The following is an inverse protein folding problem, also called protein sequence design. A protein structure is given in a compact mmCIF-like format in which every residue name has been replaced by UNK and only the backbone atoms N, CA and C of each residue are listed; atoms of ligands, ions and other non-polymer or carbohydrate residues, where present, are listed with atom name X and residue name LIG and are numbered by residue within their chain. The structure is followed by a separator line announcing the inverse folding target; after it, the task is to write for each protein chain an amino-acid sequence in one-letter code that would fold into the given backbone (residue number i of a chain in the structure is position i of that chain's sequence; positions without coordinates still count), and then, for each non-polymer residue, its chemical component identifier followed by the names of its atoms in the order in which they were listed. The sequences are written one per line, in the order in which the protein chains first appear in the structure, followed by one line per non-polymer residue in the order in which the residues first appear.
data_IF_486824657280
#
_entry.id   IF_486824657280
#
_cell.length_a   1.000
_cell.length_b   1.000
_cell.length_c   1.000
_cell.angle_alpha   90.00
_cell.angle_beta   90.00
_cell.angle_gamma   90.00
#
_symmetry.space_group_name_H-M   'P 1'
#
loop_
_entity.id
_entity.type
_entity.pdbx_description
1 polymer ?
#
# COMPACT_ATOMS: atom_id res chain seq x y z
N UNK A 1 1.83 -9.92 -27.50
CA UNK A 1 2.94 -8.93 -27.34
C UNK A 1 2.84 -8.26 -26.61
N UNK A 2 3.54 -7.99 -25.05
CA UNK A 2 2.91 -6.90 -24.21
C UNK A 2 3.11 -5.55 -24.30
N UNK A 3 2.30 -5.00 -24.20
CA UNK A 3 2.52 -3.01 -24.23
C UNK A 3 2.65 -2.80 -23.03
N UNK A 4 3.19 -1.58 -23.53
CA UNK A 4 3.75 -0.29 -22.78
C UNK A 4 2.50 0.72 -23.28
N UNK A 5 1.90 1.53 -22.15
CA UNK A 5 1.16 2.93 -22.25
C UNK A 5 2.06 3.90 -21.57
N UNK A 6 2.06 4.97 -22.44
CA UNK A 6 3.10 6.56 -21.50
C UNK A 6 1.94 7.45 -21.42
N UNK A 7 1.56 8.23 -20.59
CA UNK A 7 1.21 9.20 -20.38
C UNK A 7 2.20 10.79 -20.41
N UNK A 8 2.00 11.38 -21.20
CA UNK A 8 2.70 12.92 -21.89
C UNK A 8 1.73 13.76 -20.85
N UNK A 9 1.93 14.08 -19.64
CA UNK A 9 1.03 14.89 -19.06
C UNK A 9 1.17 16.56 -19.73
N UNK A 10 2.43 17.08 -20.03
CA UNK A 10 2.33 18.40 -20.60
C UNK A 10 1.71 18.62 -22.10
N UNK A 11 1.44 17.43 -22.44
CA UNK A 11 0.96 17.72 -23.88
C UNK A 11 -0.79 16.68 -24.06
N UNK A 12 -0.85 16.68 -22.52
CA UNK A 12 -2.02 15.25 -22.92
C UNK A 12 -1.84 14.25 -23.58
N UNK A 13 -0.99 13.75 -24.37
CA UNK A 13 -1.28 12.86 -25.46
C UNK A 13 -0.97 11.19 -24.49
N UNK A 14 -1.78 10.48 -24.94
CA UNK A 14 -1.55 9.08 -24.64
C UNK A 14 -1.19 7.73 -25.86
N UNK A 15 -0.33 7.35 -25.56
CA UNK A 15 0.74 6.66 -26.76
C UNK A 15 0.55 5.16 -26.25
N UNK A 16 0.29 4.13 -26.63
CA UNK A 16 0.40 2.87 -26.78
C UNK A 16 1.29 1.74 -27.71
N UNK A 17 2.17 0.99 -26.77
CA UNK A 17 2.82 1.19 -27.50
C UNK A 17 3.46 -0.50 -27.44
N UNK A 18 4.21 -1.34 -28.20
CA UNK A 18 4.63 -2.46 -28.11
C UNK A 18 5.88 -2.11 -26.65
N UNK A 19 5.93 -3.08 -25.65
CA UNK A 19 6.81 -2.93 -24.60
C UNK A 19 8.14 -3.46 -24.97
N UNK A 20 9.23 -2.75 -25.00
CA UNK A 20 10.85 -2.73 -25.01
C UNK A 20 11.28 -4.57 -24.59
N UNK A 21 11.68 -4.83 -25.37
CA UNK A 21 12.31 -5.75 -25.30
C UNK A 21 12.80 -6.50 -24.27
N UNK A 22 13.66 -5.71 -23.85
CA UNK A 22 14.89 -5.56 -22.31
C UNK A 22 14.10 -5.87 -21.12
N UNK A 23 12.52 -5.06 -21.23
CA UNK A 23 11.61 -5.05 -19.96
C UNK A 23 10.76 -6.93 -20.22
N UNK A 24 10.95 -7.45 -21.36
CA UNK A 24 9.86 -8.37 -21.48
C UNK A 24 9.86 -9.48 -20.12
N UNK A 25 11.12 -9.65 -19.71
CA UNK A 25 11.40 -10.81 -18.91
C UNK A 25 11.65 -10.22 -17.57
N UNK A 26 11.40 -8.98 -16.91
CA UNK A 26 11.03 -8.06 -15.91
C UNK A 26 9.74 -7.82 -15.47
N UNK A 27 9.42 -7.28 -13.94
CA UNK A 27 8.51 -7.13 -13.60
C UNK A 27 8.26 -7.28 -12.17
N UNK A 28 7.27 -6.45 -11.43
CA UNK A 28 7.18 -5.64 -10.39
C UNK A 28 8.22 -5.00 -9.71
N UNK A 29 9.02 -5.28 -8.59
CA UNK A 29 10.47 -4.31 -8.15
C UNK A 29 11.40 -4.38 -9.34
N UNK A 30 11.61 -5.52 -9.62
CA UNK A 30 12.54 -5.55 -10.52
C UNK A 30 12.82 -4.69 -12.06
N UNK A 31 11.67 -4.67 -12.49
CA UNK A 31 10.97 -3.38 -13.64
C UNK A 31 10.74 -2.23 -12.88
N UNK A 32 10.96 -2.08 -12.02
CA UNK A 32 10.48 -0.39 -11.06
C UNK A 32 12.37 -0.16 -11.15
N UNK A 33 12.59 -0.85 -10.04
CA UNK A 33 14.21 -0.40 -10.18
C UNK A 33 14.79 -0.30 -11.52
N UNK A 34 14.87 -1.47 -12.54
CA UNK A 34 15.88 -0.33 -13.56
C UNK A 34 15.09 0.00 -14.90
N UNK A 35 13.24 0.18 -14.49
CA UNK A 35 13.33 1.02 -15.50
C UNK A 35 13.27 2.37 -14.88
N UNK A 36 13.64 2.90 -13.80
CA UNK A 36 13.44 4.02 -13.03
C UNK A 36 15.70 4.46 -12.83
N UNK A 37 16.13 3.69 -12.82
CA UNK A 37 17.30 4.02 -13.04
C UNK A 37 17.97 4.44 -14.41
N UNK A 38 17.43 4.08 -15.38
CA UNK A 38 17.66 3.89 -17.06
C UNK A 38 16.57 5.63 -17.27
N UNK A 39 15.88 5.50 -16.53
CA UNK A 39 14.57 7.15 -16.99
C UNK A 39 14.89 8.16 -15.82
N UNK A 40 15.11 8.22 -14.96
CA UNK A 40 15.09 9.21 -14.08
C UNK A 40 16.03 9.88 -13.49
N UNK A 41 16.40 11.01 -13.46
CA UNK A 41 17.63 11.75 -12.87
C UNK A 41 17.91 11.65 -11.50
N UNK A 42 19.01 10.79 -11.28
CA UNK A 42 18.76 10.97 -9.41
C UNK A 42 18.90 12.25 -8.81
N UNK A 43 18.78 13.62 -9.62
CA UNK A 43 18.79 14.92 -8.99
C UNK A 43 17.64 15.86 -9.37
N UNK A 44 16.39 15.51 -9.89
CA UNK A 44 15.64 15.62 -10.36
C UNK A 44 14.43 16.17 -9.21
N UNK A 45 13.68 17.13 -9.31
CA UNK A 45 12.97 17.31 -8.19
C UNK A 45 11.95 16.06 -8.17
N UNK A 46 11.09 15.72 -7.01
CA UNK A 46 10.44 14.10 -6.96
C UNK A 46 9.02 14.67 -7.36
N UNK A 47 8.61 16.18 -7.07
CA UNK A 47 7.30 16.64 -7.51
C UNK A 47 7.55 17.25 -8.76
N UNK A 48 8.76 16.87 -9.29
CA UNK A 48 8.81 17.73 -11.19
C UNK A 48 8.68 17.29 -12.10
N UNK A 49 8.17 17.69 -13.48
CA UNK A 49 7.97 17.06 -14.07
C UNK A 49 8.73 16.14 -14.38
N UNK A 50 10.33 16.05 -14.50
CA UNK A 50 11.28 15.00 -14.71
C UNK A 50 11.17 14.01 -13.92
N UNK A 51 10.74 13.93 -12.90
CA UNK A 51 10.10 12.41 -12.47
C UNK A 51 9.06 11.68 -13.09
N UNK A 52 9.30 10.63 -13.20
CA UNK A 52 7.95 9.39 -13.29
C UNK A 52 7.26 9.00 -12.65
N UNK A 53 6.51 8.34 -12.82
CA UNK A 53 5.60 7.08 -11.81
C UNK A 53 5.35 6.39 -12.72
N UNK A 54 5.59 5.27 -12.64
CA UNK A 54 5.47 3.72 -13.35
C UNK A 54 4.17 2.57 -12.38
N UNK A 55 3.28 2.55 -13.29
CA UNK A 55 2.35 0.99 -13.01
C UNK A 55 2.92 -0.16 -13.44
N UNK A 56 3.28 -0.82 -12.59
CA UNK A 56 3.71 -2.13 -13.28
C UNK A 56 3.17 -3.83 -12.26
N UNK A 57 2.59 -4.81 -13.69
CA UNK A 57 2.54 -6.02 -13.04
C UNK A 57 3.73 -6.61 -13.06
N UNK A 58 3.28 -7.78 -12.16
CA UNK A 58 4.32 -8.67 -11.93
C UNK A 58 4.11 -9.60 -13.38
N UNK A 59 5.74 -10.61 -13.11
CA UNK A 59 6.20 -11.22 -14.15
C UNK A 59 5.02 -12.20 -14.67
N UNK A 60 4.36 -12.99 -13.72
CA UNK A 60 3.10 -13.83 -13.69
C UNK A 60 1.51 -13.31 -13.86
N UNK A 61 1.22 -11.78 -13.54
CA UNK A 61 0.33 -11.44 -13.46
C UNK A 61 -0.68 -11.91 -14.28
N UNK A 62 -2.04 -12.06 -14.33
CA UNK A 62 -2.76 -12.54 -15.56
C UNK A 62 -2.99 -14.29 -15.83
N UNK A 63 -1.92 -14.95 -15.11
CA UNK A 63 -1.54 -16.68 -15.01
C UNK A 63 -1.90 -17.32 -13.84
N UNK A 64 -2.31 -18.56 -13.82
CA UNK A 64 -2.48 -19.67 -12.56
C UNK A 64 -1.94 -19.42 -11.30
N UNK A 65 -0.44 -18.55 -11.70
CA UNK A 65 0.00 -19.02 -10.24
C UNK A 65 -0.28 -17.92 -9.46
N UNK A 66 -0.64 -18.52 -7.75
CA UNK A 66 -1.13 -17.93 -6.94
C UNK A 66 -0.57 -16.82 -6.55
N UNK A 67 -0.94 -15.79 -5.91
CA UNK A 67 -0.33 -14.60 -5.38
C UNK A 67 0.72 -13.46 -6.46
N UNK A 68 0.26 -13.83 -7.97
CA UNK A 68 0.98 -13.12 -8.44
C UNK A 68 0.36 -12.11 -9.11
N UNK A 69 -0.94 -11.55 -8.73
CA UNK A 69 -1.85 -10.23 -9.64
C UNK A 69 -1.43 -8.99 -8.71
N UNK A 70 -0.31 -8.93 -8.09
CA UNK A 70 0.40 -7.79 -7.32
C UNK A 70 0.62 -6.85 -8.57
N UNK A 71 0.40 -5.24 -8.43
CA UNK A 71 0.64 -3.93 -8.72
C UNK A 71 1.98 -3.66 -8.11
N UNK A 72 2.91 -3.33 -8.67
CA UNK A 72 4.35 -2.03 -8.53
C UNK A 72 4.10 -1.07 -9.25
N UNK A 73 4.27 0.43 -8.13
CA UNK A 73 3.88 1.32 -8.17
C UNK A 73 5.26 1.86 -7.82
N UNK A 74 6.16 2.72 -8.92
CA UNK A 74 7.63 3.08 -8.80
C UNK A 74 7.44 4.25 -9.61
N UNK A 75 8.42 4.94 -8.32
CA UNK A 75 8.97 6.20 -9.01
C UNK A 75 10.37 7.40 -7.40
N UNK A 76 10.93 8.29 -8.13
CA UNK A 76 11.51 8.49 -7.43
C UNK A 76 10.62 9.34 -5.89
N UNK A 77 10.70 9.10 -4.83
CA UNK A 77 9.89 8.79 -3.83
C UNK A 77 10.02 11.04 -2.99
N UNK A 78 9.27 11.45 -2.95
CA UNK A 78 9.08 12.67 -2.22
C UNK A 78 9.40 12.75 -0.68
N UNK A 79 9.09 11.41 -0.09
CA UNK A 79 9.92 11.52 1.24
C UNK A 79 10.58 11.44 1.44
N UNK A 80 11.73 10.27 0.61
CA UNK A 80 12.72 9.84 0.96
C UNK A 80 13.89 10.09 -0.18
N UNK A 81 13.71 10.62 -0.91
CA UNK A 81 14.59 11.08 -1.87
C UNK A 81 15.26 9.78 -2.71
N UNK A 82 14.82 8.54 -2.75
CA UNK A 82 15.19 7.74 -3.23
C UNK A 82 14.26 6.95 -4.23
N UNK A 83 14.67 5.98 -4.88
CA UNK A 83 13.35 4.80 -5.89
C UNK A 83 12.97 3.96 -4.80
N UNK A 84 11.79 4.47 -4.96
CA UNK A 84 10.59 3.60 -4.20
C UNK A 84 9.49 2.46 -4.87
N UNK A 85 9.42 1.30 -4.32
CA UNK A 85 8.25 0.87 -5.05
C UNK A 85 7.55 0.61 -4.11
N UNK A 86 6.41 0.49 -4.20
CA UNK A 86 5.27 0.40 -3.50
C UNK A 86 3.77 -1.07 -4.14
N UNK A 87 4.49 -2.01 -3.53
CA UNK A 87 3.48 -2.85 -3.81
C UNK A 87 1.93 -3.15 -3.15
N UNK A 88 0.87 -3.17 -4.11
CA UNK A 88 -0.53 -3.39 -3.67
C UNK A 88 -1.09 -4.47 -4.41
N UNK A 89 -2.19 -5.33 -3.79
CA UNK A 89 -3.30 -5.80 -4.40
C UNK A 89 -3.95 -5.57 -4.73
N UNK A 90 -5.57 -5.57 -5.19
CA UNK A 90 -6.82 -5.05 -5.92
C UNK A 90 -6.65 -5.92 -6.83
N UNK A 91 -7.58 -5.72 -7.48
CA UNK A 91 -8.05 -6.03 -9.19
C UNK A 91 -7.03 -5.39 -10.23
N UNK A 92 -6.58 -4.34 -10.33
CA UNK A 92 -6.12 -3.18 -11.42
C UNK A 92 -4.60 -4.64 -12.26
N UNK A 93 -3.80 -5.21 -11.35
CA UNK A 93 -3.01 -5.74 -12.00
C UNK A 93 -3.18 -6.79 -12.91
N UNK A 94 -4.52 -7.89 -12.01
CA UNK A 94 -5.03 -8.74 -13.29
C UNK A 94 -5.60 -8.11 -14.61
N UNK A 95 -6.52 -6.74 -14.34
CA UNK A 95 -7.23 -6.01 -16.15
C UNK A 95 -6.24 -5.71 -16.72
N UNK A 96 -4.75 -4.87 -15.91
CA UNK A 96 -4.13 -4.58 -16.97
C UNK A 96 -3.29 -6.04 -17.57
N UNK A 97 -2.93 -7.10 -17.25
CA UNK A 97 -2.10 -8.29 -17.40
C UNK A 97 -3.43 -8.58 -18.84
N UNK A 98 -4.42 -9.13 -18.57
CA UNK A 98 -5.80 -9.15 -19.74
C UNK A 98 -5.81 -8.21 -20.46
N UNK A 99 -5.98 -6.85 -20.29
CA UNK A 99 -5.52 -5.70 -21.50
C UNK A 99 -4.41 -6.40 -22.07
N UNK A 100 -3.46 -6.91 -22.24
CA UNK A 100 -2.10 -7.02 -22.20
C UNK A 100 -0.99 -6.15 -22.09
N UNK A 101 -1.03 -5.33 -20.88
CA UNK A 101 -0.60 -3.91 -20.57
C UNK A 101 0.29 -4.58 -19.49
N UNK A 102 1.89 -4.22 -19.45
CA UNK A 102 2.90 -4.75 -18.74
C UNK A 102 2.85 -3.14 -17.68
N UNK A 103 3.02 -2.50 -18.34
CA UNK A 103 3.45 -0.85 -17.89
C UNK A 103 3.01 0.01 -18.43
N UNK A 104 2.45 0.68 -17.24
CA UNK A 104 1.68 2.77 -17.60
C UNK A 104 2.89 3.23 -17.01
N UNK A 105 3.35 4.48 -17.97
CA UNK A 105 4.38 5.31 -17.76
C UNK A 105 3.76 6.62 -17.45
N UNK A 106 3.79 7.24 -16.57
CA UNK A 106 3.32 8.63 -16.41
C UNK A 106 4.59 9.60 -16.14
N UNK A 107 4.87 11.27 -17.38
CA UNK A 107 5.49 11.85 -17.36
C UNK A 107 5.08 13.60 -17.50
N UNK A 108 6.10 14.19 -17.28
CA UNK A 108 5.45 15.65 -17.71
C UNK A 108 4.69 16.35 -16.35
N UNK A 109 3.74 16.81 -16.48
CA UNK A 109 2.90 17.80 -15.57
C UNK A 109 1.85 18.69 -16.24
N UNK A 110 0.23 18.35 -15.73
CA UNK A 110 -0.68 19.39 -16.07
C UNK A 110 -1.11 20.27 -15.37
N UNK A 111 -1.50 21.62 -15.63
CA UNK A 111 -2.47 22.06 -14.70
C UNK A 111 -3.98 21.55 -14.40
N UNK A 112 -4.59 20.86 -15.52
CA UNK A 112 -5.50 20.07 -14.89
C UNK A 112 -5.50 18.92 -14.36
N UNK A 113 -6.65 18.43 -14.26
CA UNK A 113 -6.85 17.39 -13.25
C UNK A 113 -7.22 16.27 -14.25
N UNK A 114 -6.82 15.43 -14.36
CA UNK A 114 -7.09 14.14 -15.33
C UNK A 114 -7.31 12.52 -14.79
N UNK A 115 -7.69 11.77 -15.48
CA UNK A 115 -7.85 10.38 -15.15
C UNK A 115 -7.55 9.34 -16.76
N UNK A 116 -6.96 8.44 -16.40
CA UNK A 116 -6.69 7.42 -17.74
C UNK A 116 -8.15 6.52 -17.85
N UNK A 117 -8.68 6.36 -18.93
CA UNK A 117 -9.98 5.36 -18.90
C UNK A 117 -9.03 4.59 -19.58
N UNK A 118 -9.13 3.08 -19.66
CA UNK A 118 -8.67 2.16 -20.69
C UNK A 118 -10.16 0.60 -20.69
N UNK A 119 -10.23 1.03 -22.05
CA UNK A 119 -11.84 0.60 -22.66
C UNK A 119 -11.77 -0.79 -22.47
N UNK A 120 -12.79 -1.47 -22.57
CA UNK A 120 -12.97 -3.12 -22.87
C UNK A 120 -12.14 -3.94 -24.01
N UNK A 121 -11.94 -2.69 -24.81
CA UNK A 121 -11.10 -3.14 -26.85
C UNK A 121 -9.85 -2.62 -26.14
N UNK A 122 -9.66 -2.25 -25.37
CA UNK A 122 -8.21 -1.36 -25.07
C UNK A 122 -7.88 -0.34 -25.34
N UNK A 123 -8.93 0.46 -26.02
CA UNK A 123 -8.60 1.48 -25.84
C UNK A 123 -8.33 2.57 -25.06
N UNK A 124 -7.65 3.42 -25.00
CA UNK A 124 -6.80 4.43 -24.37
C UNK A 124 -7.37 5.62 -24.06
N UNK A 125 -8.15 6.35 -23.25
CA UNK A 125 -8.60 7.83 -23.29
C UNK A 125 -8.24 8.71 -22.17
N UNK A 126 -7.71 10.15 -22.18
CA UNK A 126 -7.13 10.88 -21.06
C UNK A 126 -8.73 11.37 -21.24
N UNK A 127 -9.24 11.31 -20.20
CA UNK A 127 -10.86 12.29 -19.67
C UNK A 127 -10.56 13.36 -18.73
N UNK A 128 -10.90 14.29 -18.80
CA UNK A 128 -11.31 15.55 -17.64
C UNK A 128 -11.86 14.87 -16.09
N UNK A 129 -11.03 15.32 -15.36
CA UNK A 129 -11.02 15.07 -13.80
C UNK A 129 -11.97 16.44 -13.02
N UNK A 130 -11.67 17.03 -13.47
CA UNK A 130 -12.29 18.56 -12.72
C UNK A 130 -13.11 18.17 -11.42
N UNK A 131 -14.26 17.57 -11.98
CA UNK A 131 -15.79 17.30 -11.47
C UNK A 131 -15.54 16.57 -10.00
N UNK A 132 -14.04 15.73 -10.18
CA UNK A 132 -13.73 14.85 -9.00
C UNK A 132 -12.66 15.35 -7.86
N UNK A 133 -12.42 17.08 -8.49
CA UNK A 133 -11.38 18.08 -7.38
C UNK A 133 -11.31 17.74 -6.24
N UNK A 134 -10.52 16.83 -5.56
CA UNK A 134 -10.36 16.91 -3.53
C UNK A 134 -11.82 15.66 -3.29
N UNK A 135 -12.39 14.71 -4.68
CA UNK A 135 -13.00 13.95 -4.05
C UNK A 135 -12.39 12.40 -3.10
N UNK A 136 -12.83 12.25 -2.39
CA UNK A 136 -12.21 10.97 -1.48
C UNK A 136 -12.29 9.91 -2.48
N UNK A 137 -11.49 8.91 -2.65
CA UNK A 137 -10.80 7.42 -3.21
C UNK A 137 -12.96 6.70 -3.36
N UNK A 138 -13.38 6.79 -1.76
CA UNK A 138 -14.58 5.72 -1.87
C UNK A 138 -15.47 6.52 -3.34
N UNK A 139 -16.25 7.78 -2.95
CA UNK A 139 -16.49 8.33 -3.74
C UNK A 139 -16.37 8.47 -5.26
N UNK A 140 -14.47 8.49 -5.69
CA UNK A 140 -14.34 8.52 -6.66
C UNK A 140 -14.63 7.49 -7.15
N UNK A 141 -14.07 6.08 -6.70
CA UNK A 141 -14.18 4.98 -7.56
C UNK A 141 -15.63 4.22 -7.60
N UNK A 142 -16.55 4.54 -6.41
CA UNK A 142 -17.79 4.02 -6.75
C UNK A 142 -18.62 5.15 -8.11
N UNK A 143 -18.02 6.52 -8.32
CA UNK A 143 -18.13 7.31 -9.84
C UNK A 143 -18.00 6.62 -10.93
N UNK A 144 -16.74 5.90 -11.08
CA UNK A 144 -15.80 5.36 -12.05
C UNK A 144 -16.72 3.93 -12.31
N UNK A 145 -16.87 3.26 -11.14
CA UNK A 145 -17.34 1.74 -11.51
C UNK A 145 -19.18 1.97 -11.97
N UNK A 146 -19.83 2.93 -11.69
CA UNK A 146 -20.83 3.71 -11.75
C UNK A 146 -21.23 4.03 -13.35
N UNK A 147 -19.90 4.80 -13.55
CA UNK A 147 -19.85 5.22 -15.59
C UNK A 147 -19.35 4.18 -15.80
N UNK A 148 -18.65 2.80 -15.93
CA UNK A 148 -17.70 2.43 -16.56
C UNK A 148 -18.12 0.70 -16.40
N UNK A 149 -19.13 0.64 -15.13
CA UNK A 149 -19.63 -0.47 -14.88
C UNK A 149 -18.57 -1.20 -13.80
N UNK A 150 -19.10 -2.24 -13.38
CA UNK A 150 -18.62 -2.78 -12.19
C UNK A 150 -17.72 -4.10 -12.08
N UNK A 151 -17.22 -4.43 -13.17
CA UNK A 151 -16.37 -5.03 -14.10
C UNK A 151 -15.15 -3.89 -14.19
N UNK A 152 -15.02 -3.21 -13.17
CA UNK A 152 -13.86 -1.95 -13.68
C UNK A 152 -13.25 -1.90 -12.64
N UNK A 153 -11.52 -1.76 -12.64
CA UNK A 153 -10.47 -1.43 -11.72
C UNK A 153 -10.19 -0.14 -11.61
N UNK A 154 -10.19 0.53 -10.49
CA UNK A 154 -9.77 1.88 -10.30
C UNK A 154 -8.71 1.94 -9.27
N UNK A 155 -7.76 2.77 -9.63
CA UNK A 155 -6.36 3.51 -8.99
C UNK A 155 -6.60 4.46 -8.90
N UNK A 156 -6.44 5.37 -7.61
CA UNK A 156 -6.86 6.79 -7.54
C UNK A 156 -6.09 7.47 -6.79
N UNK A 157 -5.90 8.60 -6.51
CA UNK A 157 -5.86 9.31 -5.11
C UNK A 157 -6.84 10.21 -4.84
N UNK A 158 -6.97 10.51 -3.49
CA UNK A 158 -7.97 11.52 -2.83
C UNK A 158 -7.06 12.78 -2.47
N UNK A 159 -7.43 13.37 -1.80
CA UNK A 159 -7.01 14.79 -1.33
C UNK A 159 -5.75 15.00 -0.79
N UNK A 160 -5.35 13.29 -0.27
CA UNK A 160 -3.78 13.83 0.33
C UNK A 160 -2.72 14.35 -1.02
N UNK A 161 -3.37 12.88 -2.40
CA UNK A 161 -2.41 13.03 -3.29
C UNK A 161 -2.68 14.38 -4.28
N UNK A 162 -4.08 14.63 -4.24
CA UNK A 162 -3.89 16.23 -4.62
C UNK A 162 -2.91 17.55 -4.28
N UNK A 163 -3.51 17.80 -2.62
CA UNK A 163 -2.33 18.37 -2.13
C UNK A 163 -0.87 17.87 -1.94
N UNK A 164 -0.23 16.92 -2.56
CA UNK A 164 1.15 16.60 -2.96
C UNK A 164 1.76 16.03 -1.39
N UNK A 165 0.84 15.71 -0.53
CA UNK A 165 1.48 15.50 0.78
C UNK A 165 2.35 14.28 0.66
N UNK A 166 3.63 14.21 1.10
CA UNK A 166 4.68 13.43 0.78
C UNK A 166 4.61 11.80 1.61
N UNK A 167 3.31 11.93 2.60
CA UNK A 167 2.74 10.50 3.00
C UNK A 167 1.71 9.97 2.44
N UNK A 168 1.61 10.66 0.97
CA UNK A 168 0.10 10.26 0.09
C UNK A 168 0.22 9.08 -0.71
N UNK A 169 -0.67 8.01 -0.47
CA UNK A 169 -0.98 6.86 -1.00
C UNK A 169 -1.56 7.21 -2.41
N UNK A 170 -2.06 5.61 -2.90
CA UNK A 170 -2.70 5.39 -4.26
C UNK A 170 -3.43 3.98 -4.10
N UNK A 171 -4.83 4.76 -3.72
CA UNK A 171 -5.60 3.39 -3.53
C UNK A 171 -6.21 2.15 -4.66
N UNK A 172 -6.62 1.55 -4.76
CA UNK A 172 -6.83 0.43 -5.99
C UNK A 172 -8.29 -0.52 -4.75
N UNK A 173 -9.04 -0.50 -6.06
CA UNK A 173 -10.27 -0.90 -5.86
C UNK A 173 -10.02 -2.72 -5.69
N UNK A 174 -10.81 -2.86 -4.44
CA UNK A 174 -10.81 -4.62 -4.37
C UNK A 174 -11.22 -5.41 -5.34
N UNK A 175 -10.95 -6.66 -5.79
CA UNK A 175 -11.72 -7.77 -6.33
C UNK A 175 -12.78 -8.12 -5.67
N UNK A 176 -13.86 -7.91 -6.40
CA UNK A 176 -15.12 -7.88 -5.87
C UNK A 176 -16.04 -6.53 -5.93
N UNK A 177 -16.07 -6.33 -4.43
CA UNK A 177 -17.03 -5.33 -4.11
C UNK A 177 -16.39 -4.16 -4.76
N UNK A 178 -15.34 -3.99 -5.12
CA UNK A 178 -14.70 -2.88 -5.49
C UNK A 178 -14.10 -1.45 -4.67
N UNK A 179 -14.25 -1.86 -3.39
CA UNK A 179 -13.99 -0.68 -2.44
C UNK A 179 -12.44 -0.38 -2.55
N UNK A 180 -11.47 1.01 -2.40
CA UNK A 180 -10.42 1.29 -2.64
C UNK A 180 -9.81 0.91 -1.41
N UNK A 181 -9.55 -0.15 -0.87
CA UNK A 181 -8.97 -0.53 0.27
C UNK A 181 -7.57 -1.30 0.33
N UNK A 182 -6.92 -1.20 -0.74
CA UNK A 182 -5.82 -1.83 -1.32
C UNK A 182 -4.90 -0.32 -1.74
N UNK A 183 -3.90 0.09 -0.78
CA UNK A 183 -3.24 1.01 -0.82
C UNK A 183 -1.69 0.09 -1.50
N UNK A 184 -1.44 1.31 -2.36
CA UNK A 184 0.04 1.60 -2.71
C UNK A 184 0.73 2.58 -1.65
N UNK A 185 0.73 2.20 -0.27
CA UNK A 185 0.60 2.96 0.92
C UNK A 185 2.34 3.64 0.82
N UNK A 186 3.43 3.41 0.40
CA UNK A 186 4.36 4.06 1.30
C UNK A 186 5.23 4.89 0.47
N UNK A 187 5.53 5.60 0.91
CA UNK A 187 6.69 6.81 0.04
C UNK A 187 6.50 7.84 -0.98
N UNK A 188 5.00 7.97 -0.88
CA UNK A 188 4.77 9.07 -1.63
C UNK A 188 4.47 9.38 -3.25
N UNK A 189 3.94 7.84 -3.11
CA UNK A 189 3.43 7.59 -4.51
C UNK A 189 2.50 8.31 -5.26
N UNK A 190 1.31 8.48 -4.34
CA UNK A 190 0.00 9.25 -4.29
C UNK A 190 0.39 11.21 -4.62
N UNK A 191 1.76 11.61 -4.17
CA UNK A 191 2.00 12.90 -4.10
C UNK A 191 2.43 12.58 -5.30
N UNK A 192 3.57 11.72 -6.04
CA UNK A 192 3.90 11.96 -7.18
C UNK A 192 2.88 12.06 -8.57
N UNK A 193 1.68 11.34 -7.96
CA UNK A 193 0.59 11.02 -9.39
C UNK A 193 -0.44 12.18 -8.96
N UNK A 194 -0.44 12.99 -8.04
CA UNK A 194 -1.16 14.14 -7.83
C UNK A 194 -0.16 15.25 -8.50
N UNK A 195 1.04 15.29 -8.68
CA UNK A 195 1.83 16.69 -9.16
C UNK A 195 1.99 16.42 -10.71
N UNK A 196 1.45 15.40 -11.41
CA UNK A 196 1.05 14.94 -13.00
C UNK A 196 0.26 15.65 -13.22
N UNK A 197 -0.91 15.88 -12.22
CA UNK A 197 -1.99 16.08 -12.96
C UNK A 197 -3.13 14.83 -12.97
N UNK A 198 -2.93 13.46 -12.10
CA UNK A 198 -3.40 12.60 -12.19
C UNK A 198 -4.12 11.81 -11.36
N UNK A 199 -5.91 12.00 -11.30
CA UNK A 199 -6.54 11.61 -10.35
C UNK A 199 -6.71 10.45 -10.27
N UNK A 200 -6.76 9.60 -11.38
CA UNK A 200 -6.84 7.88 -11.23
C UNK A 200 -6.88 7.40 -13.17
N UNK A 201 -6.59 6.16 -12.36
CA UNK A 201 -6.26 5.04 -13.80
C UNK A 201 -7.99 4.37 -13.73
N UNK A 202 -8.60 3.77 -14.60
CA UNK A 202 -9.50 3.40 -14.80
C UNK A 202 -9.74 1.95 -15.84
N UNK A 203 -9.24 1.01 -15.16
CA UNK A 203 -9.63 0.09 -16.56
C UNK A 203 -10.63 -0.83 -15.98
N UNK A 204 -11.16 -1.30 -17.62
CA UNK A 204 -12.12 -2.11 -17.59
C UNK A 204 -11.98 -3.52 -17.70
N UNK A 205 -12.55 -4.50 -17.88
CA UNK A 205 -12.66 -5.72 -17.92
C UNK A 205 -12.30 -6.03 -19.61
N UNK A 206 -11.19 -6.81 -20.01
CA UNK A 206 -11.41 -7.14 -21.79
C UNK A 206 -12.08 -7.60 -22.01
N UNK A 207 -12.84 -7.43 -22.99
CA UNK A 207 -13.93 -8.19 -23.94
C UNK A 207 -12.69 -9.61 -24.52
N UNK A 208 -12.17 -9.33 -24.89
CA UNK A 208 -11.06 -10.21 -25.18
C UNK A 208 -10.04 -10.30 -24.29
N UNK A 209 -9.85 -11.51 -23.31
CA UNK A 209 -8.35 -11.70 -22.18
C UNK A 209 -6.97 -12.10 -22.87
N UNK A 210 -5.98 -10.80 -23.47
CA UNK A 210 -4.92 -11.11 -23.58
C UNK A 210 -4.05 -12.42 -22.79
N UNK A 211 -3.34 -13.48 -23.45
CA UNK A 211 -2.87 -14.84 -22.83
C UNK A 211 -1.29 -14.47 -23.02
N UNK A 212 -0.44 -14.81 -21.80
CA UNK A 212 0.60 -14.71 -22.26
C UNK A 212 1.31 -15.75 -23.10
N UNK A 213 2.01 -15.81 -23.56
CA UNK A 213 3.22 -16.56 -24.38
C UNK A 213 3.79 -17.82 -23.35
N UNK A 214 3.80 -18.88 -23.51
CA UNK A 214 5.26 -19.40 -22.63
C UNK A 214 6.00 -20.42 -23.32
N UNK A 215 7.02 -20.18 -23.26
CA UNK A 215 8.45 -21.43 -23.41
C UNK A 215 7.77 -22.93 -23.56
N UNK A 216 7.12 -23.04 -22.72
CA UNK A 216 6.62 -24.38 -22.25
C UNK A 216 5.66 -24.31 -21.46
N UNK A 217 4.00 -24.20 -21.73
CA UNK A 217 2.69 -23.85 -20.93
C UNK A 217 2.64 -25.39 -20.28
N UNK A 218 3.51 -27.15 -20.69
CA UNK A 218 2.77 -27.97 -19.46
C UNK A 218 3.69 -27.93 -18.33
N UNK A 219 4.99 -27.36 -18.38
CA UNK A 219 5.87 -27.29 -17.49
C UNK A 219 5.30 -26.28 -16.74
N UNK A 220 5.00 -25.34 -17.28
CA UNK A 220 4.96 -23.99 -16.08
C UNK A 220 3.18 -24.00 -15.62
N UNK A 221 2.52 -24.83 -16.12
CA UNK A 221 0.96 -25.18 -15.58
C UNK A 221 1.81 -26.22 -14.45
N UNK A 222 2.47 -27.14 -14.81
CA UNK A 222 3.32 -27.84 -13.47
C UNK A 222 3.57 -27.29 -12.37
N UNK A 223 4.80 -26.27 -12.92
CA UNK A 223 5.46 -25.86 -11.40
C UNK A 223 4.39 -25.11 -10.89
N UNK A 224 3.19 -24.30 -11.67
CA UNK A 224 2.30 -23.21 -10.84
C UNK A 224 1.29 -24.56 -10.09
N UNK A 225 1.09 -25.42 -10.14
CA UNK A 225 0.52 -26.56 -9.52
C UNK A 225 1.33 -26.83 -8.26
N UNK A 226 2.34 -27.18 -8.21
CA UNK A 226 3.68 -27.03 -7.40
C UNK A 226 3.70 -26.48 -5.97
N UNK A 227 3.87 -25.11 -6.93
CA UNK A 227 4.05 -23.73 -5.80
C UNK A 227 2.89 -23.65 -4.99
N UNK A 228 1.35 -23.26 -6.01
CA UNK A 228 -0.19 -23.26 -5.37
C UNK A 228 -0.23 -24.50 -4.18
N UNK A 229 0.31 -25.45 -4.33
CA UNK A 229 -0.10 -26.60 -3.01
C UNK A 229 1.09 -26.34 -1.91
N UNK A 230 2.23 -25.72 -2.30
CA UNK A 230 3.59 -25.96 -1.23
C UNK A 230 2.60 -24.32 -0.38
N UNK A 231 2.64 -22.91 -1.38
CA UNK A 231 1.84 -22.59 -0.56
C UNK A 231 0.46 -22.37 0.41
N UNK A 232 -0.22 -22.92 -0.22
CA UNK A 232 -1.95 -23.79 0.04
C UNK A 232 -1.61 -24.66 1.77
N UNK A 233 -0.20 -25.67 1.21
CA UNK A 233 -0.14 -26.42 3.22
C UNK A 233 1.17 -26.12 3.53
N UNK A 234 1.48 -24.65 3.64
CA UNK A 234 2.54 -24.33 4.23
C UNK A 234 2.24 -23.33 5.70
N UNK A 235 2.76 -23.97 6.77
CA UNK A 235 2.18 -23.48 8.09
C UNK A 235 2.11 -21.96 8.28
N UNK A 236 2.59 -21.99 7.95
CA UNK A 236 2.70 -20.16 8.16
C UNK A 236 1.46 -19.49 6.98
N UNK A 237 0.83 -20.47 6.32
CA UNK A 237 -0.97 -19.67 6.03
C UNK A 237 -1.88 -19.65 7.10
N UNK A 238 -1.53 -21.05 7.52
CA UNK A 238 -2.95 -21.32 8.89
C UNK A 238 -3.62 -19.68 9.58
N UNK A 239 -2.59 -19.05 9.95
CA UNK A 239 -2.89 -17.56 11.19
C UNK A 239 -3.05 -16.64 9.71
N UNK A 240 -2.27 -16.45 8.90
CA UNK A 240 -2.32 -15.80 8.23
C UNK A 240 -4.26 -15.77 7.45
N UNK A 241 -4.46 -17.02 6.64
CA UNK A 241 -6.02 -17.48 6.48
C UNK A 241 -7.04 -17.59 7.10
N UNK A 242 -6.74 -18.12 8.50
CA UNK A 242 -7.76 -18.03 9.80
C UNK A 242 -8.11 -16.67 10.61
N UNK A 243 -7.40 -16.07 10.12
CA UNK A 243 -7.44 -14.61 11.19
C UNK A 243 -7.15 -13.53 10.32
N UNK A 244 -5.96 -13.43 9.48
CA UNK A 244 -4.93 -12.24 9.27
C UNK A 244 -4.08 -11.73 9.70
N UNK A 245 -3.21 -10.87 9.09
CA UNK A 245 -2.09 -10.07 9.65
C UNK A 245 -2.26 -9.57 10.74
N UNK A 246 -3.34 -9.36 11.79
CA UNK A 246 -3.99 -8.94 13.00
C UNK A 246 -3.29 -9.83 13.77
N UNK A 247 -3.61 -11.71 13.64
CA UNK A 247 -2.72 -12.40 13.89
C UNK A 247 -0.97 -12.25 14.84
N UNK A 248 -0.67 -10.99 14.27
CA UNK A 248 1.00 -11.17 14.17
C UNK A 248 0.61 -10.01 15.87
N UNK A 249 -0.12 -9.21 16.08
CA UNK A 249 -0.36 -8.29 17.40
C UNK A 249 -0.20 -9.46 18.63
N UNK A 250 -0.37 -10.69 19.09
CA UNK A 250 0.19 -11.46 19.96
C UNK A 250 1.11 -11.84 20.20
N UNK A 251 1.99 -12.22 18.82
CA UNK A 251 3.50 -12.71 18.90
C UNK A 251 4.67 -11.63 19.10
N UNK A 252 4.11 -10.10 18.04
CA UNK A 252 4.82 -8.95 18.62
C UNK A 252 4.63 -8.67 19.93
N UNK A 253 3.57 -8.84 20.69
CA UNK A 253 3.21 -8.51 21.56
C UNK A 253 4.23 -9.20 22.67
N UNK A 254 4.49 -9.96 22.84
CA UNK A 254 4.81 -11.31 23.49
C UNK A 254 6.66 -11.25 23.69
N UNK A 255 7.04 -10.92 22.39
CA UNK A 255 8.65 -10.82 22.23
C UNK A 255 9.21 -8.94 22.25
N UNK A 256 8.18 -7.98 22.68
CA UNK A 256 8.33 -6.67 22.33
C UNK A 256 9.13 -6.09 21.18
N UNK A 257 8.46 -7.27 19.91
CA UNK A 257 8.45 -6.33 18.83
C UNK A 257 7.66 -4.80 18.50
N UNK A 258 6.66 -5.67 19.35
CA UNK A 258 5.08 -4.34 18.80
C UNK A 258 5.18 -2.95 19.07
N UNK A 259 5.43 -1.78 18.38
CA UNK A 259 5.55 -0.54 19.08
C UNK A 259 4.65 -0.48 19.93
N UNK A 260 4.80 0.09 21.09
CA UNK A 260 4.04 0.98 21.99
C UNK A 260 4.74 2.17 21.95
N UNK A 261 3.61 3.30 22.75
CA UNK A 261 4.37 4.51 22.97
C UNK A 261 5.09 5.09 22.06
N UNK A 262 4.97 5.33 21.09
CA UNK A 262 6.05 5.98 19.69
C UNK A 262 7.48 5.49 19.47
N UNK A 263 7.33 3.83 20.16
CA UNK A 263 8.48 2.97 20.17
C UNK A 263 9.63 3.21 21.00
N UNK A 264 9.08 4.16 22.72
CA UNK A 264 9.90 4.33 23.49
C UNK A 264 9.33 3.16 24.79
N UNK A 265 7.82 3.18 24.46
CA UNK A 265 7.51 1.83 25.64
C UNK A 265 8.24 0.32 24.93
N UNK A 266 8.31 -0.40 26.22
CA UNK A 266 8.87 -1.96 26.08
C UNK A 266 7.51 -2.82 25.57
N UNK A 267 6.60 -2.66 26.58
CA UNK A 267 5.20 -3.49 26.21
C UNK A 267 4.06 -2.69 26.45
N UNK A 268 3.22 -3.18 26.25
CA UNK A 268 1.91 -2.88 26.58
C UNK A 268 1.32 -3.87 27.76
N UNK A 269 0.55 -3.23 28.63
CA UNK A 269 0.22 -3.77 29.57
C UNK A 269 -1.14 -4.87 29.28
N UNK A 270 -1.86 -3.97 28.67
CA UNK A 270 -3.20 -4.69 28.24
C UNK A 270 -3.24 -4.43 26.54
N UNK A 271 -3.30 -5.51 25.80
CA UNK A 271 -3.40 -5.56 24.46
C UNK A 271 -5.13 -6.30 23.91
N UNK A 272 -5.67 -6.87 24.43
CA UNK A 272 -7.01 -7.62 24.24
C UNK A 272 -7.89 -6.80 23.92
N UNK A 273 -7.66 -5.67 23.42
CA UNK A 273 -8.73 -5.20 22.73
C UNK A 273 -8.59 -4.73 21.46
N UNK A 274 -7.04 -4.66 20.85
CA UNK A 274 -6.45 -4.87 19.16
C UNK A 274 -6.00 -6.11 18.95
N UNK A 275 -6.69 -7.45 20.12
CA UNK A 275 -6.19 -8.85 19.97
C UNK A 275 -6.76 -9.53 18.55
N UNK A 276 -6.00 -10.69 18.53
CA UNK A 276 -7.04 -11.41 17.32
C UNK A 276 -8.49 -12.03 17.69
N UNK A 277 -8.13 -12.40 18.72
CA UNK A 277 -9.55 -12.77 19.50
C UNK A 277 -10.87 -11.71 19.41
N UNK A 278 -10.78 -10.57 19.71
CA UNK A 278 -11.54 -9.52 20.03
C UNK A 278 -11.98 -9.37 18.31
N UNK A 279 -11.17 -9.17 17.53
CA UNK A 279 -11.00 -8.83 15.81
C UNK A 279 -12.07 -10.00 15.20
N UNK A 280 -11.42 -11.21 15.51
CA UNK A 280 -12.61 -12.07 15.30
C UNK A 280 -13.99 -12.41 15.79
N UNK A 281 -13.93 -11.79 17.18
CA UNK A 281 -15.44 -11.60 17.65
C UNK A 281 -16.03 -10.71 17.20
N UNK A 282 -15.71 -9.46 16.92
CA UNK A 282 -16.81 -8.75 15.77
C UNK A 282 -16.89 -9.02 14.39
N UNK A 283 -16.31 -9.59 14.01
CA UNK A 283 -16.26 -10.12 12.60
C UNK A 283 -17.56 -11.13 12.90
N UNK A 284 -17.84 -11.85 13.52
CA UNK A 284 -18.73 -12.60 14.04
C UNK A 284 -20.28 -11.97 14.40
N UNK A 285 -19.43 -10.89 15.04
CA UNK A 285 -20.75 -10.80 15.63
C UNK A 285 -21.68 -9.40 15.19
N UNK A 286 -20.99 -9.02 13.90
CA UNK A 286 -21.01 -8.03 12.64
C UNK A 286 -21.55 -8.30 11.05
N UNK A 287 -21.59 -9.55 10.87
CA UNK A 287 -21.34 -9.98 9.57
C UNK A 287 -20.36 -9.67 8.93
N UNK A 288 -19.05 -8.90 9.34
CA UNK A 288 -18.00 -9.61 8.80
C UNK A 288 -17.68 -10.31 8.55
N UNK A 289 -16.16 -10.20 7.82
CA UNK A 289 -15.68 -12.20 7.07
C UNK A 289 -14.04 -11.36 6.88
N UNK A 290 -13.47 -12.48 7.15
CA UNK A 290 -12.14 -13.12 7.19
C UNK A 290 -11.67 -13.91 5.73
N UNK A 291 -10.83 -14.72 5.53
CA UNK A 291 -10.30 -15.50 4.30
C UNK A 291 -10.85 -14.90 2.74
N UNK A 292 -10.62 -13.12 2.68
CA UNK A 292 -11.04 -13.02 1.43
C UNK A 292 -9.38 -12.67 0.92
N UNK A 293 -9.35 -12.86 -0.59
CA UNK A 293 -8.18 -12.92 -1.39
C UNK A 293 -8.52 -11.47 -1.57
N UNK A 294 -7.24 -10.89 -1.81
CA UNK A 294 -6.86 -9.60 -1.77
C UNK A 294 -6.35 -8.78 -2.93
N UNK A 295 -6.43 -10.10 -4.24
CA UNK A 295 -6.24 -9.98 -5.36
C UNK A 295 -6.98 -11.55 -5.93
N UNK A 296 -7.18 -11.39 -7.31
CA UNK A 296 -7.81 -13.02 -7.78
C UNK A 296 -6.78 -13.77 -7.54
N UNK A 297 -7.43 -15.33 -7.33
CA UNK A 297 -6.43 -16.24 -7.53
C UNK A 297 -4.88 -16.54 -6.05
N UNK A 298 -5.38 -15.73 -5.39
CA UNK A 298 -4.80 -15.97 -3.98
C UNK A 298 -5.56 -16.97 -2.94
N UNK A 299 -4.50 -18.05 -2.90
CA UNK A 299 -4.82 -19.09 -2.14
C UNK A 299 -4.62 -18.93 -0.44
N UNK A 300 -3.89 -17.44 0.03
CA UNK A 300 -3.33 -17.34 1.20
C UNK A 300 -4.86 -16.89 2.03
N UNK A 301 -5.02 -15.54 1.50
CA UNK A 301 -6.55 -14.67 1.62
C UNK A 301 -6.49 -14.44 3.15
N UNK A 302 -5.27 -13.65 3.54
CA UNK A 302 -5.50 -13.01 4.34
C UNK A 302 -6.02 -11.66 4.59
N UNK A 303 -6.99 -11.53 3.65
CA UNK A 303 -7.62 -10.14 4.08
C UNK A 303 -9.00 -10.26 4.99
N UNK A 304 -10.29 -9.03 4.92
CA UNK A 304 -11.33 -9.27 5.65
C UNK A 304 -11.58 -7.88 5.62
N UNK A 305 -13.30 -8.09 6.10
CA UNK A 305 -13.83 -6.45 5.91
C UNK A 305 -14.78 -6.70 7.52
N UNK A 306 -14.31 -5.97 7.82
CA UNK A 306 -14.79 -5.14 9.03
C UNK A 306 -15.66 -4.67 9.11
N UNK A 307 -16.96 -4.47 9.70
CA UNK A 307 -18.34 -3.90 9.83
C UNK A 307 -18.29 -3.46 10.96
N UNK A 308 -19.26 -2.25 10.82
CA UNK A 308 -19.07 -1.05 12.40
C UNK A 308 -20.16 -2.03 13.46
N UNK A 309 -20.68 -1.54 14.37
CA UNK A 309 -21.81 -2.20 15.50
C UNK A 309 -23.24 -2.48 14.90
N UNK A 310 -23.72 -1.55 13.76
CA UNK A 310 -25.06 -1.75 12.96
C UNK A 310 -24.93 -3.20 12.17
N UNK A 311 -23.54 -3.33 11.97
CA UNK A 311 -23.03 -4.49 10.44
C UNK A 311 -23.26 -3.77 9.26
N UNK A 312 -22.99 -2.14 9.32
CA UNK A 312 -22.56 -1.29 8.62
C UNK A 312 -21.13 -2.06 7.96
N UNK A 313 -20.59 -1.85 6.42
CA UNK A 313 -19.57 -1.57 6.19
C UNK A 313 -18.12 -0.48 6.58
N UNK A 314 -17.24 -0.92 7.53
CA UNK A 314 -16.48 -0.04 7.99
C UNK A 314 -15.11 -0.12 7.06
N UNK A 315 -14.37 -0.94 7.18
CA UNK A 315 -12.99 -1.30 6.30
C UNK A 315 -13.05 -2.30 5.92
N UNK A 316 -12.07 -2.79 4.42
CA UNK A 316 -11.44 -3.96 4.36
C UNK A 316 -10.49 -3.58 4.40
N UNK A 317 -9.44 -5.28 4.48
CA UNK A 317 -7.98 -5.10 4.63
C UNK A 317 -7.13 -4.71 5.55
N UNK A 318 -8.16 -4.75 6.54
CA UNK A 318 -7.71 -3.97 8.17
C UNK A 318 -6.58 -4.58 8.59
N UNK A 319 -5.07 -4.82 8.61
CA UNK A 319 -4.01 -4.91 8.06
C UNK A 319 -2.95 -4.81 9.91
N UNK A 320 -2.10 -5.67 9.96
CA UNK A 320 -1.27 -5.37 11.24
C UNK A 320 -1.05 -4.41 11.17
N UNK A 321 0.10 -3.88 10.47
CA UNK A 321 0.34 -2.85 10.14
C UNK A 321 -0.15 -0.88 10.89
N UNK A 322 -1.73 -0.94 10.45
CA UNK A 322 -2.36 0.16 10.96
C UNK A 322 -2.88 -0.52 12.21
N UNK A 323 -3.01 -1.43 11.97
CA UNK A 323 -3.89 -2.07 13.86
C UNK A 323 -2.81 -1.58 15.12
N UNK A 324 -1.47 -1.81 14.52
CA UNK A 324 -0.09 -1.64 15.59
C UNK A 324 0.26 -0.09 15.42
N UNK A 325 0.31 0.51 14.47
CA UNK A 325 0.51 1.93 15.03
C UNK A 325 -0.61 2.92 15.01
N UNK A 326 -1.77 2.95 14.67
CA UNK A 326 -2.79 3.83 15.21
C UNK A 326 -3.22 3.04 16.90
N UNK A 327 -3.08 1.95 17.04
CA UNK A 327 -3.51 1.30 18.71
C UNK A 327 -2.45 0.90 19.43
N UNK A 328 -1.49 0.17 19.97
CA UNK A 328 -0.65 -0.22 20.84
C UNK A 328 0.74 1.16 20.68
N UNK A 329 1.06 1.33 19.57
CA UNK A 329 1.52 2.99 19.34
C UNK A 329 1.42 4.32 19.68
N UNK A 330 0.42 4.46 19.82
CA UNK A 330 -0.87 5.52 20.44
C UNK A 330 -1.54 5.25 21.55
N UNK A 331 -1.04 4.41 21.86
CA UNK A 331 -2.10 3.55 23.45
C UNK A 331 -3.37 3.41 23.15
N UNK A 332 -3.53 3.00 21.90
CA UNK A 332 -5.65 3.49 21.76
C UNK A 332 -5.65 1.77 21.79
N UNK A 333 -6.62 1.14 22.04
CA UNK A 333 -7.36 -0.26 22.19
C UNK A 333 -8.05 -0.63 21.51
N UNK A 334 -8.97 0.36 20.58
CA UNK A 334 -10.25 0.33 20.61
C UNK A 334 -10.55 0.02 18.80
N UNK A 335 -10.85 -1.29 18.45
CA UNK A 335 -10.26 -1.82 17.18
C UNK A 335 -11.41 -0.56 16.64
N UNK A 336 -12.54 0.07 16.73
CA UNK A 336 -13.37 0.40 15.47
C UNK A 336 -13.00 1.72 15.39
N UNK A 337 -12.47 2.24 16.56
CA UNK A 337 -11.74 4.06 16.48
C UNK A 337 -10.55 3.58 15.20
N UNK A 338 -9.61 2.62 15.62
CA UNK A 338 -8.58 2.25 14.40
C UNK A 338 -9.31 2.11 13.07
N UNK A 339 -10.60 1.27 13.04
CA UNK A 339 -10.85 0.66 11.99
C UNK A 339 -11.26 2.18 11.21
N UNK A 340 -12.18 2.95 11.85
CA UNK A 340 -12.44 4.55 10.93
C UNK A 340 -10.76 5.28 11.13
N UNK A 341 -9.93 5.04 11.65
CA UNK A 341 -9.50 5.89 10.89
C UNK A 341 -8.08 5.26 9.93
N UNK A 342 -8.48 4.22 9.65
CA UNK A 342 -8.00 3.19 8.31
C UNK A 342 -8.88 3.64 7.18
N UNK A 343 -10.14 3.65 7.23
CA UNK A 343 -11.12 3.70 6.05
C UNK A 343 -10.57 5.58 6.00
N UNK A 344 -10.39 6.71 6.86
CA UNK A 344 -10.58 7.81 6.54
C UNK A 344 -9.19 7.91 5.87
N UNK A 345 -8.12 7.18 6.30
CA UNK A 345 -7.06 7.15 5.57
C UNK A 345 -7.01 6.51 4.52
N UNK A 346 -7.63 5.48 3.85
CA UNK A 346 -7.98 5.21 2.30
C UNK A 346 -8.55 6.14 1.94
N UNK A 347 -9.46 6.42 2.36
CA UNK A 347 -10.20 7.57 1.61
C UNK A 347 -9.87 8.89 0.96
N UNK A 348 -9.05 9.75 1.81
CA UNK A 348 -8.15 10.63 1.61
C UNK A 348 -6.60 9.90 1.03
N UNK A 349 -6.23 8.83 0.66
CA UNK A 349 -5.25 8.25 0.02
C UNK A 349 -3.96 8.80 0.45
N UNK A 350 -3.92 8.17 1.91
CA UNK A 350 -2.53 8.53 2.76
C UNK A 350 -2.28 7.14 3.46
N UNK A 351 -0.53 7.17 3.54
CA UNK A 351 -0.08 5.86 4.60
C UNK A 351 -0.84 5.88 5.89
N UNK A 352 -1.10 4.75 6.32
CA UNK A 352 -1.63 4.70 7.69
C UNK A 352 -0.43 4.53 8.72
N UNK A 353 1.28 4.12 8.52
CA UNK A 353 1.93 3.78 8.80
C UNK A 353 2.82 5.64 9.39
N UNK A 354 3.06 5.61 8.19
CA UNK A 354 3.21 7.93 8.42
C UNK A 354 2.10 8.06 9.54
N UNK A 355 0.53 8.33 9.61
CA UNK A 355 0.00 8.92 9.73
C UNK A 355 0.07 8.30 11.66
N UNK A 356 -0.19 7.24 11.64
CA UNK A 356 0.40 6.81 13.01
C UNK A 356 1.48 6.77 13.76
N UNK A 357 2.24 6.57 13.48
CA UNK A 357 3.97 7.05 13.75
C UNK A 357 3.38 8.70 13.86
N UNK A 358 3.18 9.39 12.98
CA UNK A 358 3.07 10.89 13.64
C UNK A 358 1.82 11.39 14.59
N UNK A 359 1.20 10.90 14.63
CA UNK A 359 0.11 10.88 15.70
C UNK A 359 0.92 10.49 17.17
N UNK A 360 1.44 9.48 17.10
CA UNK A 360 2.43 9.18 18.20
C UNK A 360 2.86 10.53 18.86
N UNK A 361 3.80 10.64 17.58
CA UNK A 361 4.59 11.87 17.56
C UNK A 361 4.25 12.97 17.99
N UNK A 362 3.02 13.67 18.00
CA UNK A 362 1.99 14.55 18.75
C UNK A 362 2.11 14.31 19.86
N UNK A 363 1.45 12.81 20.14
CA UNK A 363 1.32 12.72 21.82
C UNK A 363 2.22 12.60 22.37
N UNK A 364 3.36 12.08 22.04
CA UNK A 364 4.89 12.44 22.85
C UNK A 364 5.28 13.95 22.83
N UNK A 365 4.98 14.80 21.90
CA UNK A 365 5.04 16.48 21.98
C UNK A 365 4.04 16.85 23.26
N UNK A 366 3.43 16.32 23.59
CA UNK A 366 1.99 16.73 24.35
C UNK A 366 1.08 17.73 23.93
N UNK A 367 0.87 17.31 22.48
CA UNK A 367 -0.23 18.17 21.54
C UNK A 367 -1.14 17.00 21.77
N UNK A 368 -1.50 16.06 22.68
CA UNK A 368 -2.40 15.06 22.29
C UNK A 368 -2.03 14.13 24.05
N UNK A 369 -3.47 13.93 24.17
CA UNK A 369 -3.04 12.76 25.31
C UNK A 369 -2.59 11.56 24.75
N UNK A 370 -2.20 10.88 25.55
CA UNK A 370 -1.53 9.19 24.78
C UNK A 370 -3.18 8.74 25.23
N UNK A 371 -3.47 7.74 24.29
CA UNK A 371 -4.71 6.91 24.22
C UNK A 371 -6.07 7.55 23.40
N UNK A 372 -5.80 9.16 23.60
CA UNK A 372 -6.88 10.07 23.45
C UNK A 372 -7.61 9.77 21.89
N UNK A 373 -8.69 8.75 21.51
CA UNK A 373 -8.98 8.48 20.35
C UNK A 373 -9.66 9.58 19.69
N UNK A 374 -10.38 10.47 20.41
CA UNK A 374 -11.50 11.88 19.76
C UNK A 374 -10.33 12.69 19.14
N UNK A 375 -9.42 13.45 20.07
CA UNK A 375 -8.64 13.77 19.44
C UNK A 375 -7.68 13.25 18.45
N UNK A 376 -7.10 12.02 18.29
CA UNK A 376 -6.29 11.72 16.93
C UNK A 376 -7.07 11.11 15.84
N UNK A 377 -8.46 10.87 15.81
CA UNK A 377 -9.45 11.13 14.70
C UNK A 377 -9.16 12.39 14.13
N UNK A 378 -10.12 13.61 15.05
CA UNK A 378 -9.84 15.22 14.48
C UNK A 378 -8.39 15.36 13.93
N UNK A 379 -7.12 14.83 14.54
CA UNK A 379 -6.36 15.47 13.54
C UNK A 379 -6.07 14.56 12.44
N UNK A 380 -6.57 13.43 12.28
CA UNK A 380 -6.42 13.31 10.41
C UNK A 380 -7.52 13.37 10.10
N UNK A 381 -8.58 13.76 10.58
CA UNK A 381 -9.94 15.05 9.85
C UNK A 381 -9.14 16.43 9.29
N UNK A 382 -8.24 16.89 9.75
CA UNK A 382 -7.41 18.23 9.72
C UNK A 382 -6.34 17.87 8.59
N UNK A 383 -5.79 16.71 8.83
CA UNK A 383 -4.89 16.21 7.15
C UNK A 383 -5.85 16.35 5.81
N UNK A 384 -7.21 15.32 6.37
CA UNK A 384 -7.78 15.32 4.91
C UNK A 384 -8.52 16.75 4.83
N UNK A 385 -8.72 17.87 5.69
CA UNK A 385 -8.69 19.08 5.50
C UNK A 385 -8.07 20.23 4.89
N UNK A 386 -6.77 20.02 5.35
CA UNK A 386 -5.61 20.76 4.60
C UNK A 386 -5.52 22.09 5.38
N UNK A 387 -5.39 21.84 6.98
CA UNK A 387 -5.22 22.89 8.23
C UNK A 387 -3.82 23.38 8.07
N UNK A 388 -3.25 23.73 8.78
CA UNK A 388 -1.71 24.15 9.01
C UNK A 388 -1.33 22.75 9.48
N UNK A 389 -1.71 22.15 10.69
CA UNK A 389 -1.08 21.34 10.91
C UNK A 389 -1.67 20.08 10.85
N UNK A 390 -2.34 19.90 9.77
CA UNK A 390 -2.70 18.52 9.12
C UNK A 390 -1.98 18.61 7.86
N UNK A 391 -1.61 19.66 7.25
CA UNK A 391 -0.64 19.81 5.99
C UNK A 391 1.13 19.04 6.65
N UNK A 392 1.63 19.83 7.50
CA UNK A 392 2.61 19.13 8.66
C UNK A 392 2.38 17.68 8.75
N UNK A 393 1.85 17.34 9.18
CA UNK A 393 1.55 15.46 9.42
C UNK A 393 1.19 15.24 7.81
N UNK A 394 0.33 15.52 7.38
CA UNK A 394 0.34 14.91 5.73
C UNK A 394 1.86 14.99 4.95
N UNK A 395 2.94 15.50 5.20
CA UNK A 395 4.08 15.57 4.82
C UNK A 395 5.22 14.48 5.91
N UNK A 396 4.11 13.40 6.60
CA UNK A 396 5.16 12.32 6.92
C UNK A 396 5.48 12.99 8.50
N UNK A 397 5.56 11.36 9.37
CA UNK A 397 5.91 11.35 10.39
C UNK A 397 7.55 12.55 11.01
N UNK A 398 8.13 12.50 10.17
CA UNK A 398 9.62 13.68 10.69
C UNK A 398 8.89 15.10 10.17
N UNK A 399 8.29 15.23 9.51
CA UNK A 399 7.79 16.75 9.21
C UNK A 399 6.75 17.25 10.44
N UNK A 400 5.93 16.09 10.97
CA UNK A 400 6.02 16.84 12.17
C UNK A 400 6.30 16.61 13.25
N UNK A 401 7.66 15.94 13.65
CA UNK A 401 8.20 16.11 14.63
C UNK A 401 9.36 16.94 14.57
N UNK A 402 9.46 17.32 13.39
CA UNK A 402 10.65 18.68 13.19
C UNK A 402 9.46 20.16 13.88
N UNK A 403 8.17 20.08 13.50
CA UNK A 403 7.77 21.13 13.49
C UNK A 403 7.36 21.42 15.09
N UNK A 404 7.23 20.05 15.66
CA UNK A 404 6.93 19.99 16.97
C UNK A 404 8.07 20.21 18.11
N UNK A 405 9.20 20.35 17.28
CA UNK A 405 10.97 20.28 18.39
C UNK A 405 10.80 19.20 18.90
N UNK A 406 10.55 18.35 18.22
CA UNK A 406 10.79 16.43 18.47
C UNK A 406 12.63 16.00 19.06
N UNK A 407 12.89 16.00 19.79
CA UNK A 407 14.52 15.58 19.98
C UNK A 407 14.08 14.27 19.12
N UNK A 408 13.46 12.93 19.46
CA UNK A 408 13.24 11.38 18.82
C UNK A 408 12.02 11.28 18.12
N UNK A 409 12.63 10.93 16.74
CA UNK A 409 11.63 10.92 15.61
C UNK A 409 11.88 9.78 14.83
N UNK A 410 10.78 8.39 15.32
CA UNK A 410 11.24 7.04 14.61
C UNK A 410 10.71 7.14 13.34
N UNK A 411 12.30 7.21 12.28
CA UNK A 411 12.49 7.54 10.78
C UNK A 411 13.70 6.96 10.58
N UNK A 412 13.79 6.47 9.50
CA UNK A 412 14.93 6.00 9.00
C UNK A 412 14.82 6.33 7.40
N UNK A 413 15.77 7.26 7.24
CA UNK A 413 15.86 7.67 5.49
C UNK A 413 14.53 8.64 5.34
N UNK A 414 13.97 9.04 6.25
CA UNK A 414 12.88 10.23 6.14
C UNK A 414 11.42 9.35 6.10
N UNK A 415 11.56 8.25 6.35
CA UNK A 415 10.01 7.12 6.45
C UNK A 415 10.13 6.55 7.57
N UNK A 416 9.05 6.37 8.32
CA UNK A 416 8.76 6.51 9.67
C UNK A 416 8.66 4.09 10.04
N UNK A 417 8.97 4.88 10.79
CA UNK A 417 9.48 3.43 11.37
C UNK A 417 8.12 2.11 11.23
N UNK A 418 8.34 1.05 10.12
CA UNK A 418 6.75 0.01 10.36
C UNK A 418 6.58 -0.66 12.00
N UNK A 419 5.55 -1.19 11.63
CA UNK A 419 5.08 -2.33 13.14
C UNK A 419 5.62 -3.07 14.08
N UNK A 420 7.31 -2.84 13.45
CA UNK A 420 8.55 -4.37 13.91
C UNK A 420 9.33 -3.32 14.37
N UNK A 421 9.34 -3.22 16.02
CA UNK A 421 10.49 -2.44 16.92
C UNK A 421 12.03 -3.10 16.74
N UNK A 422 12.76 -2.28 15.83
CA UNK A 422 14.30 -3.05 15.44
C UNK A 422 15.20 -2.91 17.11
N UNK A 423 14.51 -2.82 18.02
CA UNK A 423 15.66 -3.00 19.19
C UNK A 423 14.89 -3.94 19.73
N UNK A 424 14.03 -4.93 19.52
CA UNK A 424 13.56 -6.82 19.51
C UNK A 424 14.29 -7.12 18.43
N UNK A 425 14.35 -6.68 16.93
CA UNK A 425 14.25 -7.58 15.70
C UNK A 425 15.02 -6.58 15.12
N UNK A 426 16.65 -6.89 15.02
CA UNK A 426 17.66 -6.25 14.80
C UNK A 426 18.14 -6.60 13.20
N UNK A 427 17.86 -7.85 13.22
CA UNK A 427 17.67 -7.98 10.98
C UNK A 427 16.85 -7.06 10.68
N UNK A 428 15.53 -6.60 10.64
CA UNK A 428 14.76 -5.87 10.72
C UNK A 428 15.12 -4.32 10.28
N UNK A 429 16.60 -3.75 11.81
CA UNK A 429 16.72 -2.64 11.82
C UNK A 429 17.67 -2.50 10.90
N UNK A 430 18.65 -3.59 10.59
CA UNK A 430 19.62 -3.71 9.70
C UNK A 430 19.32 -3.24 8.18
N UNK A 431 18.00 -4.23 7.83
CA UNK A 431 17.06 -3.99 6.53
C UNK A 431 16.51 -2.26 6.47
N UNK A 432 16.46 -1.74 7.73
CA UNK A 432 15.59 -0.18 7.47
C UNK A 432 16.52 0.74 7.30
N UNK A 433 18.17 0.50 7.83
CA UNK A 433 19.68 0.92 7.75
C UNK A 433 20.48 0.76 6.08
N UNK A 434 20.46 0.03 5.45
CA UNK A 434 20.98 -0.90 4.39
C UNK A 434 19.76 -0.31 3.62
N UNK A 435 18.53 -0.18 3.30
CA UNK A 435 17.81 -0.33 2.16
C UNK A 435 17.38 0.59 1.51
N UNK A 436 17.52 1.02 0.23
CA UNK A 436 17.68 2.55 -0.34
C UNK A 436 15.87 3.47 -0.41
N UNK A 437 14.86 2.37 0.51
CA UNK A 437 13.45 2.55 0.46
C UNK A 437 13.17 2.91 2.04
N UNK A 438 14.87 3.36 2.94
CA UNK A 438 14.73 3.47 4.08
C UNK A 438 13.54 2.38 5.10
N UNK A 439 12.75 2.75 6.19
CA UNK A 439 12.32 2.17 7.23
C UNK A 439 11.02 1.07 6.31
N UNK A 440 11.18 0.24 5.10
CA UNK A 440 10.35 -0.62 4.47
C UNK A 440 10.37 -1.98 5.17
N UNK A 441 9.47 -2.00 6.30
CA UNK A 441 8.98 -3.62 6.00
C UNK A 441 9.14 -5.01 4.65
N UNK A 442 8.80 -4.05 3.57
CA UNK A 442 8.39 -4.59 2.44
C UNK A 442 10.02 -5.32 1.95
N UNK A 443 11.20 -4.56 2.15
CA UNK A 443 12.22 -4.46 1.77
C UNK A 443 13.17 -5.75 2.56
N UNK A 444 12.56 -5.76 3.66
CA UNK A 444 13.16 -7.35 4.31
C UNK A 444 12.71 -7.29 5.36
N UNK A 445 11.99 -8.75 6.19
CA UNK A 445 11.21 -8.97 7.29
C UNK A 445 12.03 -10.03 7.98
N UNK A 446 12.49 -8.97 9.36
CA UNK A 446 13.18 -10.82 9.93
C UNK A 446 12.51 -11.17 11.22
N UNK A 447 11.19 -10.60 11.24
CA UNK A 447 10.60 -11.11 12.52
C UNK A 447 10.33 -12.55 13.23
N UNK A 448 10.05 -13.22 12.14
CA UNK A 448 10.50 -14.85 12.29
C UNK A 448 11.46 -15.18 12.85
N UNK A 449 12.63 -14.62 12.70
CA UNK A 449 14.19 -14.92 13.34
C UNK A 449 14.09 -14.38 15.01
N UNK A 450 13.69 -13.56 15.17
CA UNK A 450 13.65 -12.93 16.31
C UNK A 450 13.03 -13.74 17.60
N UNK A 451 12.08 -14.98 16.92
CA UNK A 451 11.76 -15.43 17.97
C UNK A 451 12.43 -16.58 19.23
N UNK A 452 13.37 -16.89 18.41
CA UNK A 452 14.56 -17.97 19.11
C UNK A 452 15.76 -17.68 19.33
N UNK A 453 16.13 -18.09 20.15
CA UNK A 453 17.91 -17.69 20.18
C UNK A 453 18.85 -17.92 18.53
N UNK A 454 18.51 -19.61 18.53
CA UNK A 454 19.09 -20.02 17.15
C UNK A 454 18.60 -18.92 15.93
N UNK A 455 17.36 -18.60 15.68
CA UNK A 455 17.08 -17.76 14.77
C UNK A 455 17.96 -16.06 15.03
N UNK A 456 17.79 -15.54 16.24
CA UNK A 456 18.56 -14.65 16.10
C UNK A 456 20.71 -14.39 15.98
N UNK A 457 20.68 -15.58 16.31
CA UNK A 457 22.35 -16.26 16.13
C UNK A 457 22.63 -16.50 14.72
N UNK A 458 21.47 -16.84 14.09
CA UNK A 458 21.50 -16.82 12.28
C UNK A 458 22.02 -15.75 11.40
N UNK A 459 22.66 -16.28 10.87
CA UNK A 459 22.59 -15.12 9.47
C UNK A 459 21.73 -14.40 8.86
N UNK A 460 21.73 -13.34 8.94
CA UNK A 460 20.87 -12.59 8.17
C UNK A 460 20.82 -12.34 6.93
N UNK A 461 20.76 -13.45 5.97
CA UNK A 461 20.37 -13.37 4.43
C UNK A 461 19.64 -12.85 4.17
N UNK A 462 19.30 -11.78 3.14
CA UNK A 462 18.41 -11.25 2.51
C UNK A 462 17.96 -11.83 1.22
N UNK A 463 18.88 -12.98 0.38
CA UNK A 463 18.25 -13.51 -0.56
C UNK A 463 17.53 -14.74 0.08
N UNK A 464 17.33 -14.81 1.22
CA UNK A 464 16.46 -16.14 1.86
C UNK A 464 14.99 -16.01 2.29
N UNK A 465 14.95 -13.99 2.28
CA UNK A 465 13.49 -13.59 2.68
C UNK A 465 12.74 -13.33 1.43
N UNK A 466 13.32 -13.60 0.14
CA UNK A 466 12.18 -13.31 -1.00
C UNK A 466 12.52 -14.45 -1.88
N UNK A 467 12.24 -15.45 -1.08
CA UNK A 467 12.01 -16.97 -1.45
C UNK A 467 10.51 -17.17 -1.62
#
# INVERSE_FOLDING_TARGET
MWKKITLEMDTLSVNKLPLDEEYRLLGARSLVAEYLIRNVQPTCNALGPENRIIFCTTLFAGTPMTTAGRLSVGTKSPLTGGIKESSVGGWAATLMAGQGIKLIEVLGQSDGLYYLYIDPEGQVSLEDASDYQLMGNYAFSAAMRQKYGEKTAVMSIGQAGERQYKAASIQVTEFGEGYPSRAAGRGGVGAVMGSKGLKGIVIAKATETYKPEYADEALFKKACGKINKMIASGASKDPFHNIGTISTIEATSKTGILPVQNFSGRLMADCSGVSAQTFLTNLAKRGGCNKKPCQPGCVVQCSNVYNDEKGDYLTSGFEYETVALFGPNCMITDLDVIARMDHLCDDMGIDTIEMGTGIAVCMEADKLEWGDTAAAYALLEEVRDGTELGRVLGNGCESAGKHLGCERIPVVKHQALAGYDPRNTKGTGVTYSTSPQGADHTAGLTMGRAFDDAGRAGPVSYTHLKG
#
